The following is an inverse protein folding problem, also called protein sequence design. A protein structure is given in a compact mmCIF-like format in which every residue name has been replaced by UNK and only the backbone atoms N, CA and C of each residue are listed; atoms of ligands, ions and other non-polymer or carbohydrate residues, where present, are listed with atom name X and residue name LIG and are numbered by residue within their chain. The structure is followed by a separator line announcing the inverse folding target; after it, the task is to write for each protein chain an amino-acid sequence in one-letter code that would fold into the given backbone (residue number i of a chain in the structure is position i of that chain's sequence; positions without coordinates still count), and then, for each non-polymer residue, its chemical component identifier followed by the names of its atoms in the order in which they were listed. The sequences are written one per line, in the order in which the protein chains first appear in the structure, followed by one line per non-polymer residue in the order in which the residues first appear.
data_IF_549340607174
#
_entry.id   IF_549340607174
#
_cell.length_a   1.000
_cell.length_b   1.000
_cell.length_c   1.000
_cell.angle_alpha   90.00
_cell.angle_beta   90.00
_cell.angle_gamma   90.00
#
_symmetry.space_group_name_H-M   'P 1'
#
loop_
_entity.id
_entity.type
_entity.pdbx_description
1 polymer ?
#
# COMPACT_ATOMS: atom_id res chain seq x y z
N UNK A 1 10.38 1.00 63.49
CA UNK A 1 11.04 1.04 62.13
C UNK A 1 9.96 0.44 61.11
N UNK A 2 9.23 0.92 60.28
CA UNK A 2 8.05 0.71 59.81
C UNK A 2 8.39 0.06 58.23
N UNK A 3 8.72 -1.44 58.44
CA UNK A 3 8.78 -2.06 57.09
C UNK A 3 7.64 -1.54 56.42
N UNK A 4 8.27 -1.03 55.16
CA UNK A 4 7.91 -0.59 53.70
C UNK A 4 7.53 -1.73 53.23
N UNK A 5 6.45 -2.23 53.61
CA UNK A 5 6.94 -3.47 52.24
C UNK A 5 6.11 -2.87 50.59
N UNK A 6 7.30 -3.00 49.68
CA UNK A 6 7.44 -2.91 48.54
C UNK A 6 6.61 -3.86 48.18
N UNK A 7 4.98 -3.76 47.74
CA UNK A 7 4.12 -4.22 46.81
C UNK A 7 4.75 -4.69 45.40
N UNK A 8 5.13 -5.94 45.20
CA UNK A 8 5.85 -6.32 43.86
C UNK A 8 4.79 -5.90 42.74
N UNK A 9 5.42 -4.83 41.55
CA UNK A 9 4.46 -3.99 40.74
C UNK A 9 3.91 -5.96 39.62
N UNK A 10 3.17 -5.70 39.11
CA UNK A 10 2.51 -6.24 37.99
C UNK A 10 3.12 -6.18 36.43
N UNK A 11 3.64 -7.36 35.80
CA UNK A 11 3.98 -7.04 34.60
C UNK A 11 3.27 -5.60 33.82
N UNK A 12 2.05 -5.67 33.98
CA UNK A 12 1.29 -4.62 32.62
C UNK A 12 1.12 -3.39 33.84
N UNK A 13 1.04 -3.31 35.08
CA UNK A 13 1.80 -2.16 36.08
C UNK A 13 3.06 -1.24 35.38
N UNK A 14 4.43 -2.52 35.53
CA UNK A 14 5.46 -1.97 35.22
C UNK A 14 5.03 -1.62 33.43
N UNK A 15 4.76 -2.22 32.78
CA UNK A 15 4.55 -1.92 31.13
C UNK A 15 4.05 -0.27 30.99
N UNK A 16 2.81 -0.17 31.34
CA UNK A 16 2.10 1.24 32.00
C UNK A 16 2.81 2.26 32.32
N UNK A 17 3.66 2.32 33.55
CA UNK A 17 4.94 3.13 34.01
C UNK A 17 5.64 3.26 33.18
N UNK A 18 6.43 2.66 32.52
CA UNK A 18 7.76 2.87 31.09
C UNK A 18 6.64 3.23 30.27
N UNK A 19 5.67 2.62 29.42
CA UNK A 19 4.60 3.56 28.46
C UNK A 19 4.76 5.05 28.72
N UNK A 20 4.38 5.46 30.05
CA UNK A 20 4.03 7.01 30.52
C UNK A 20 5.41 7.77 31.13
N UNK A 21 6.52 6.95 31.30
CA UNK A 21 7.81 7.30 31.26
C UNK A 21 8.52 7.82 30.08
N UNK A 22 8.15 6.98 28.85
CA UNK A 22 9.10 7.89 27.75
C UNK A 22 7.87 8.93 27.00
N UNK A 23 7.10 9.34 27.43
CA UNK A 23 6.43 11.04 27.49
C UNK A 23 6.63 11.83 27.79
N UNK A 24 7.50 11.62 28.95
CA UNK A 24 7.79 12.80 30.15
C UNK A 24 8.09 14.12 29.55
N UNK A 25 9.30 13.97 28.90
CA UNK A 25 9.68 15.05 28.16
C UNK A 25 9.62 15.22 26.69
N UNK A 26 8.75 14.41 26.36
CA UNK A 26 7.88 14.40 24.56
C UNK A 26 7.17 15.70 24.34
N UNK A 27 7.58 16.97 23.57
CA UNK A 27 7.11 17.67 23.15
C UNK A 27 5.67 17.50 22.63
N UNK A 28 4.76 16.44 22.10
CA UNK A 28 3.79 16.73 22.01
C UNK A 28 3.12 15.29 23.13
N UNK A 29 3.28 15.72 24.19
CA UNK A 29 2.83 14.92 25.79
C UNK A 29 1.29 15.22 25.86
N UNK A 30 1.29 16.29 25.70
CA UNK A 30 0.04 17.00 26.06
C UNK A 30 -1.27 16.44 25.25
N UNK A 31 -0.83 16.43 23.89
CA UNK A 31 -1.35 15.49 22.50
C UNK A 31 -1.78 14.17 23.13
N UNK A 32 -0.79 13.46 23.41
CA UNK A 32 -0.59 12.16 23.67
C UNK A 32 -1.81 12.02 24.91
N UNK A 33 -1.48 13.11 25.89
CA UNK A 33 -2.32 12.48 26.94
C UNK A 33 -4.17 12.60 26.92
N UNK A 34 -4.55 13.77 25.97
CA UNK A 34 -5.64 14.07 25.50
C UNK A 34 -6.41 13.34 24.95
N UNK A 35 -5.59 12.59 23.64
CA UNK A 35 -6.04 11.96 23.16
C UNK A 35 -6.30 10.24 23.55
N UNK A 36 -5.85 10.01 24.61
CA UNK A 36 -5.73 8.55 25.49
C UNK A 36 -6.93 8.90 26.37
N UNK A 37 -7.16 9.97 26.82
CA UNK A 37 -8.33 10.05 27.63
C UNK A 37 -9.86 10.45 27.00
N UNK A 38 -9.62 11.02 25.69
CA UNK A 38 -10.72 10.48 24.98
C UNK A 38 -11.12 9.27 24.23
N UNK A 39 -9.91 8.53 24.09
CA UNK A 39 -10.26 7.21 23.61
C UNK A 39 -11.29 6.75 24.75
N UNK A 40 -10.69 7.00 26.33
CA UNK A 40 -10.77 6.76 27.70
C UNK A 40 -12.50 6.73 27.84
N UNK A 41 -13.27 8.01 27.33
CA UNK A 41 -14.04 8.01 27.66
C UNK A 41 -14.95 7.48 25.91
N UNK A 42 -14.62 7.02 24.93
CA UNK A 42 -14.94 6.88 23.90
C UNK A 42 -14.93 5.16 24.48
N UNK A 43 -14.24 4.40 24.98
CA UNK A 43 -14.43 2.66 25.41
C UNK A 43 -15.61 2.78 26.05
N UNK A 44 -15.45 3.57 27.04
CA UNK A 44 -16.95 3.13 27.76
C UNK A 44 -18.46 3.72 26.86
N UNK A 45 -18.44 5.05 26.18
CA UNK A 45 -19.37 5.61 25.81
C UNK A 45 -19.78 4.41 24.58
N UNK A 46 -18.78 3.57 23.70
CA UNK A 46 -19.77 2.62 22.49
C UNK A 46 -19.97 1.93 22.93
N UNK A 47 -20.18 1.62 24.38
CA UNK A 47 -21.22 0.60 25.24
C UNK A 47 -22.45 1.10 24.96
N UNK A 48 -22.63 2.40 24.99
CA UNK A 48 -23.85 2.61 24.88
C UNK A 48 -24.45 2.93 23.42
N UNK A 49 -23.86 3.66 22.77
CA UNK A 49 -24.00 4.32 21.68
C UNK A 49 -22.80 4.04 20.35
N UNK A 50 -22.53 3.38 19.91
CA UNK A 50 -21.43 3.08 19.15
C UNK A 50 -21.17 4.31 18.08
N UNK A 51 -22.13 4.57 17.45
CA UNK A 51 -22.05 5.52 16.08
C UNK A 51 -21.76 7.08 16.79
N UNK A 52 -22.31 7.71 17.99
CA UNK A 52 -22.15 8.82 18.23
C UNK A 52 -20.80 8.77 19.06
N UNK A 53 -20.41 7.74 19.78
CA UNK A 53 -18.83 7.43 20.77
C UNK A 53 -17.48 7.87 19.30
N UNK A 54 -18.03 7.05 18.25
CA UNK A 54 -17.07 7.02 16.95
C UNK A 54 -16.95 8.63 16.47
N UNK A 55 -18.33 8.98 16.41
CA UNK A 55 -18.55 10.14 15.83
C UNK A 55 -17.60 11.31 16.61
N UNK A 56 -17.52 11.01 18.01
CA UNK A 56 -17.26 12.05 18.66
C UNK A 56 -15.34 11.82 18.66
N UNK A 57 -14.87 10.69 18.98
CA UNK A 57 -13.82 10.32 18.88
C UNK A 57 -13.09 10.62 17.83
N UNK A 58 -13.58 10.57 16.09
CA UNK A 58 -12.65 10.53 14.74
C UNK A 58 -12.99 12.57 14.69
N UNK A 59 -13.58 13.30 14.94
CA UNK A 59 -13.66 14.31 15.09
C UNK A 59 -12.68 15.19 15.94
N UNK A 60 -12.12 13.83 17.06
CA UNK A 60 -11.28 15.14 17.98
C UNK A 60 -10.16 15.47 17.37
N UNK A 61 -9.92 17.09 17.88
CA UNK A 61 -9.10 17.70 17.43
C UNK A 61 -7.60 17.72 16.97
N UNK A 62 -7.28 16.55 17.81
CA UNK A 62 -5.96 16.03 17.60
C UNK A 62 -6.12 14.70 16.05
N UNK A 63 -6.93 14.14 16.15
CA UNK A 63 -6.83 13.31 15.35
C UNK A 63 -7.40 14.15 14.02
N UNK A 64 -7.93 15.39 13.59
CA UNK A 64 -8.30 16.39 12.78
C UNK A 64 -6.72 16.55 12.12
N UNK A 65 -6.69 17.49 12.87
CA UNK A 65 -5.14 17.87 12.20
C UNK A 65 -4.04 17.28 12.00
N UNK A 66 -4.19 15.60 12.75
CA UNK A 66 -3.00 14.84 12.04
C UNK A 66 -3.58 14.95 10.93
N UNK A 67 -4.61 13.89 10.23
CA UNK A 67 -5.19 14.16 9.08
C UNK A 67 -4.74 14.52 8.25
N UNK A 68 -5.10 16.48 8.46
CA UNK A 68 -4.90 17.40 7.81
C UNK A 68 -3.78 17.74 7.10
N UNK A 69 -2.39 17.36 8.46
CA UNK A 69 -1.07 17.55 8.29
C UNK A 69 -0.50 16.60 7.45
N UNK A 70 -1.47 15.38 7.50
CA UNK A 70 -0.57 14.31 6.94
C UNK A 70 -0.59 14.36 5.01
N UNK A 71 -1.91 14.43 5.31
CA UNK A 71 -3.00 14.30 3.88
C UNK A 71 -2.48 15.73 2.99
N UNK A 72 -2.24 16.49 3.49
CA UNK A 72 -1.12 17.96 2.88
C UNK A 72 0.17 17.63 2.82
N UNK A 73 0.86 16.35 3.39
CA UNK A 73 2.24 16.73 3.01
C UNK A 73 2.30 15.60 2.14
N UNK A 74 1.49 15.04 2.00
CA UNK A 74 1.39 14.04 0.61
C UNK A 74 0.62 14.07 -0.54
N UNK A 75 -0.30 15.23 -0.58
CA UNK A 75 -0.80 15.50 -1.64
C UNK A 75 0.45 16.89 -2.46
N UNK A 76 0.56 17.66 -1.35
CA UNK A 76 1.82 18.31 -1.73
C UNK A 76 3.34 18.06 -2.35
N UNK A 77 3.24 16.68 -1.98
CA UNK A 77 4.29 16.09 -2.64
C UNK A 77 4.20 15.48 -4.20
N UNK A 78 3.03 14.72 -4.04
CA UNK A 78 2.59 13.91 -5.08
C UNK A 78 1.40 14.44 -6.37
N UNK A 79 0.67 15.98 -5.97
CA UNK A 79 -0.24 16.98 -6.40
C UNK A 79 0.48 16.72 -7.97
N UNK A 80 2.02 17.53 -8.51
CA UNK A 80 1.83 17.43 -9.87
C UNK A 80 1.92 15.94 -10.61
N UNK A 81 2.30 14.82 -9.85
CA UNK A 81 3.15 13.83 -10.19
C UNK A 81 1.84 12.96 -10.46
N UNK A 82 0.51 12.80 -9.75
CA UNK A 82 -0.77 12.29 -9.32
C UNK A 82 -2.05 13.01 -10.00
N UNK A 83 -2.95 11.97 -10.35
CA UNK A 83 -4.37 12.41 -10.33
C UNK A 83 -4.97 12.38 -8.82
N UNK A 84 -4.16 12.00 -8.11
CA UNK A 84 -4.96 12.03 -6.52
C UNK A 84 -5.49 13.59 -6.20
N UNK A 85 -6.36 13.87 -5.57
CA UNK A 85 -6.76 15.02 -4.99
C UNK A 85 -6.48 14.85 -3.15
N UNK A 86 -6.86 15.94 -2.78
CA UNK A 86 -6.52 15.86 -1.29
C UNK A 86 -6.75 15.11 -1.22
N UNK A 87 -8.80 15.21 -1.37
CA UNK A 87 -9.37 14.31 -0.45
C UNK A 87 -9.83 12.82 -0.34
N UNK A 88 -9.33 12.74 -2.33
CA UNK A 88 -8.82 10.96 -2.01
C UNK A 88 -7.75 10.36 -0.91
N UNK A 89 -6.60 11.39 -0.37
CA UNK A 89 -6.46 11.30 0.93
C UNK A 89 -6.72 11.21 1.93
N UNK A 90 -7.49 12.26 2.18
CA UNK A 90 -8.54 12.21 3.38
C UNK A 90 -9.49 11.09 3.96
N UNK A 91 -10.36 10.95 2.78
CA UNK A 91 -10.88 9.35 2.43
C UNK A 91 -10.13 8.11 3.21
N UNK A 92 -8.83 7.98 2.92
CA UNK A 92 -8.37 6.95 3.26
C UNK A 92 -7.70 6.81 4.32
N UNK A 93 -7.14 7.93 5.02
CA UNK A 93 -6.76 8.28 5.86
C UNK A 93 -8.19 8.53 7.38
N UNK A 94 -9.31 8.95 7.19
CA UNK A 94 -10.79 8.79 8.34
C UNK A 94 -10.83 6.86 8.33
N UNK A 95 -10.60 6.61 7.09
CA UNK A 95 -10.92 4.98 7.14
C UNK A 95 -9.84 4.37 7.95
N UNK A 96 -8.67 4.66 8.03
CA UNK A 96 -7.69 4.22 8.74
C UNK A 96 -7.51 4.82 10.30
N UNK A 97 -8.13 5.80 10.56
CA UNK A 97 -8.61 6.30 11.68
C UNK A 97 -9.62 5.46 12.43
N UNK A 98 -10.49 4.95 12.11
CA UNK A 98 -11.92 4.32 12.06
C UNK A 98 -11.32 2.84 12.47
N UNK A 99 -10.38 2.26 12.06
CA UNK A 99 -9.61 0.79 11.80
C UNK A 99 -9.07 0.88 13.21
N UNK A 100 -7.89 1.91 13.20
CA UNK A 100 -7.01 2.40 14.49
C UNK A 100 -7.64 2.01 15.91
N UNK A 101 -8.84 2.78 15.56
CA UNK A 101 -9.32 3.55 17.17
C UNK A 101 -10.20 2.65 17.63
N UNK A 102 -11.11 1.81 16.76
CA UNK A 102 -11.60 0.34 17.23
C UNK A 102 -10.99 -0.63 17.59
N UNK A 103 -9.94 -0.82 16.77
CA UNK A 103 -8.61 -1.90 17.13
C UNK A 103 -7.69 -1.65 18.55
N UNK A 104 -8.17 -0.64 19.06
CA UNK A 104 -6.70 0.06 19.83
C UNK A 104 -7.05 -0.23 21.63
N UNK A 105 -5.89 -1.23 21.71
CA UNK A 105 -6.28 -1.65 23.20
C UNK A 105 -5.45 -0.42 24.47
N UNK A 106 -5.97 -0.18 25.55
CA UNK A 106 -4.99 0.74 26.50
C UNK A 106 -3.83 -0.45 26.82
N UNK A 107 -4.42 -1.77 26.77
CA UNK A 107 -3.14 -2.54 27.28
C UNK A 107 -1.75 -2.50 26.12
N UNK A 108 -1.62 -2.12 24.90
CA UNK A 108 -1.02 -1.82 24.04
C UNK A 108 0.61 -1.38 24.43
N UNK A 109 1.43 -1.37 23.93
CA UNK A 109 3.04 -0.80 24.29
C UNK A 109 3.20 0.37 23.24
N UNK A 110 1.97 0.66 22.66
CA UNK A 110 2.16 2.11 22.04
C UNK A 110 1.06 2.73 22.32
N UNK A 111 1.26 4.18 22.35
CA UNK A 111 0.08 5.02 22.84
C UNK A 111 -0.62 5.13 21.11
N UNK A 112 -1.87 5.32 21.45
CA UNK A 112 -3.07 5.64 20.38
C UNK A 112 -2.50 6.34 19.08
N UNK A 113 -1.77 7.30 19.56
CA UNK A 113 -1.07 8.89 18.92
C UNK A 113 -0.36 7.88 18.13
N UNK A 114 0.77 7.00 19.02
CA UNK A 114 1.87 6.84 18.22
C UNK A 114 1.41 5.48 16.81
N UNK A 115 0.12 5.18 17.20
CA UNK A 115 -0.27 4.06 16.34
C UNK A 115 -1.11 4.99 14.77
N UNK A 116 -2.16 5.78 15.47
CA UNK A 116 -2.28 6.59 14.12
C UNK A 116 -1.18 7.76 13.61
N UNK A 117 -0.30 8.22 13.65
CA UNK A 117 0.67 8.25 13.36
C UNK A 117 1.99 7.72 12.47
N UNK A 118 1.64 6.28 12.33
CA UNK A 118 2.75 5.65 11.75
C UNK A 118 1.86 4.95 10.55
N UNK A 119 0.25 4.56 11.18
CA UNK A 119 -0.98 4.26 10.54
C UNK A 119 -1.61 4.88 9.28
N UNK A 120 -1.02 6.17 9.38
CA UNK A 120 -2.01 7.28 8.50
C UNK A 120 -0.76 7.56 7.32
N UNK A 121 0.95 7.43 8.05
CA UNK A 121 1.23 7.53 6.94
C UNK A 121 1.37 5.96 6.27
N UNK A 122 1.35 4.83 6.64
CA UNK A 122 1.32 4.07 5.69
C UNK A 122 0.15 3.68 4.71
N UNK A 123 -1.21 4.25 5.16
CA UNK A 123 -2.44 4.14 4.27
C UNK A 123 -1.78 5.28 3.42
N UNK A 124 -1.48 6.20 3.59
CA UNK A 124 -0.66 7.12 2.16
C UNK A 124 -0.25 6.65 1.48
N UNK A 125 0.97 6.26 1.93
CA UNK A 125 2.09 5.16 0.97
C UNK A 125 1.28 4.06 0.37
N UNK A 126 0.13 3.56 1.09
CA UNK A 126 -0.42 1.92 0.39
C UNK A 126 -1.39 2.87 -0.99
N UNK A 127 -1.76 3.94 -0.54
CA UNK A 127 -2.84 4.47 -1.78
C UNK A 127 -1.91 5.20 -3.01
N UNK A 128 -0.93 5.48 -2.51
CA UNK A 128 0.25 5.72 -3.64
C UNK A 128 0.28 4.27 -4.64
N UNK A 129 0.87 3.17 -3.98
CA UNK A 129 1.01 1.97 -4.28
C UNK A 129 0.04 1.49 -5.24
N UNK A 130 -1.33 1.52 -4.66
CA UNK A 130 -2.82 1.12 -5.26
C UNK A 130 -2.72 1.75 -6.99
N UNK A 131 -2.39 2.97 -6.73
CA UNK A 131 -2.03 4.02 -7.86
C UNK A 131 -0.99 3.69 -8.59
N UNK A 132 -0.10 3.08 -8.25
CA UNK A 132 1.26 2.32 -9.00
C UNK A 132 2.27 3.29 -9.66
N UNK A 133 2.20 4.41 -8.34
CA UNK A 133 2.89 6.15 -7.96
C UNK A 133 4.74 5.39 -7.35
N UNK A 134 4.76 4.07 -6.46
CA UNK A 134 5.31 3.63 -5.95
C UNK A 134 5.85 1.87 -6.23
N UNK A 135 7.42 1.99 -6.52
CA UNK A 135 7.72 0.73 -7.06
C UNK A 135 8.09 -0.61 -6.57
N UNK A 136 6.99 -0.60 -5.68
CA UNK A 136 6.73 -2.24 -4.25
C UNK A 136 4.97 -2.07 -5.08
N UNK A 137 4.92 -2.20 -5.69
CA UNK A 137 3.91 -2.17 -6.54
C UNK A 137 2.70 -3.87 -5.69
N UNK A 138 1.60 -3.46 -5.38
CA UNK A 138 0.38 -4.55 -5.09
C UNK A 138 -0.15 -4.73 -6.37
N UNK A 139 -0.11 -5.19 -7.77
CA UNK A 139 -0.65 -5.90 -8.60
C UNK A 139 -2.44 -5.60 -8.47
N UNK A 140 -3.04 -4.76 -8.69
CA UNK A 140 -4.57 -4.78 -8.59
C UNK A 140 -5.30 -3.43 -9.33
N UNK A 141 -4.58 -2.30 -9.16
CA UNK A 141 -5.42 -1.29 -10.03
C UNK A 141 -4.89 -0.72 -10.97
N UNK A 142 -3.89 -1.35 -12.11
CA UNK A 142 -3.56 -0.36 -13.40
C UNK A 142 -4.53 0.10 -14.20
N UNK A 143 -6.08 -0.49 -13.75
CA UNK A 143 -6.83 0.01 -14.68
C UNK A 143 -7.39 1.37 -14.47
N UNK A 144 -6.88 2.00 -13.53
CA UNK A 144 -7.61 3.52 -12.92
C UNK A 144 -6.81 4.58 -13.85
N UNK A 145 -5.51 4.41 -13.70
CA UNK A 145 -4.67 5.07 -14.73
C UNK A 145 -4.40 5.37 -15.89
N UNK A 146 -5.05 3.79 -16.67
CA UNK A 146 -5.30 3.86 -17.98
C UNK A 146 -6.60 5.25 -18.51
N UNK A 147 -7.59 5.36 -17.70
CA UNK A 147 -8.56 5.85 -18.01
C UNK A 147 -8.42 7.46 -18.25
N UNK A 148 -6.67 7.72 -18.13
CA UNK A 148 -6.86 9.25 -17.91
C UNK A 148 -6.14 9.73 -19.35
N UNK A 149 -5.82 8.22 -20.44
CA UNK A 149 -4.82 8.50 -21.53
C UNK A 149 -6.22 8.44 -22.75
N UNK A 150 -7.57 8.66 -22.16
CA UNK A 150 -9.02 8.28 -22.63
C UNK A 150 -9.21 9.41 -23.17
N UNK A 151 -8.86 10.58 -23.48
CA UNK A 151 -9.82 11.87 -23.50
C UNK A 151 -9.45 12.08 -25.19
N UNK A 152 -10.86 11.46 -25.77
CA UNK A 152 -11.10 11.60 -27.40
C UNK A 152 -10.67 10.94 -28.61
N UNK A 153 -11.08 9.68 -28.42
CA UNK A 153 -10.91 9.38 -30.17
C UNK A 153 -12.64 8.26 -30.18
N UNK A 154 -13.38 9.12 -30.82
CA UNK A 154 -14.86 8.75 -30.77
C UNK A 154 -15.11 7.66 -31.33
N UNK A 155 -14.86 6.77 -31.45
CA UNK A 155 -15.34 5.51 -31.66
C UNK A 155 -13.97 4.07 -31.10
N UNK A 156 -14.94 3.75 -30.09
CA UNK A 156 -14.83 2.46 -30.14
C UNK A 156 -16.12 2.07 -28.92
N UNK A 157 -16.60 1.40 -29.89
CA UNK A 157 -17.95 0.13 -29.10
C UNK A 157 -17.14 -0.72 -28.56
N UNK A 158 -17.55 -1.08 -27.03
CA UNK A 158 -16.93 -1.80 -25.54
C UNK A 158 -17.92 -3.13 -26.09
N UNK A 159 -17.59 -3.55 -26.58
CA UNK A 159 -18.28 -5.14 -26.47
C UNK A 159 -17.12 -6.21 -26.96
N UNK A 160 -17.76 -7.45 -26.53
CA UNK A 160 -16.97 -8.79 -26.35
C UNK A 160 -14.97 -8.72 -26.22
N UNK A 161 -15.37 -8.73 -24.40
CA UNK A 161 -14.49 -9.60 -23.91
C UNK A 161 -15.19 -10.75 -24.37
N UNK A 162 -14.17 -12.02 -24.67
CA UNK A 162 -14.41 -13.53 -25.24
C UNK A 162 -13.88 -13.89 -26.81
N UNK A 163 -13.34 -13.55 -27.07
CA UNK A 163 -12.85 -13.93 -28.74
C UNK A 163 -11.29 -13.80 -28.95
N UNK A 164 -11.07 -13.34 -28.57
CA UNK A 164 -9.63 -12.37 -28.99
C UNK A 164 -8.39 -12.84 -28.40
N UNK A 165 -8.17 -14.03 -27.60
CA UNK A 165 -7.28 -15.04 -27.63
C UNK A 165 -6.27 -16.06 -28.85
N UNK A 166 -7.22 -15.81 -29.93
CA UNK A 166 -6.41 -16.76 -30.63
C UNK A 166 -5.58 -15.76 -31.55
N UNK A 167 -6.28 -14.34 -32.08
CA UNK A 167 -5.46 -13.83 -33.01
C UNK A 167 -4.86 -12.49 -32.18
N UNK A 168 -4.38 -12.40 -31.20
CA UNK A 168 -3.71 -11.74 -30.23
C UNK A 168 -2.37 -12.57 -30.20
N UNK A 169 -2.91 -14.14 -29.79
CA UNK A 169 -1.55 -15.18 -30.24
C UNK A 169 -1.07 -15.38 -31.34
N UNK A 170 -1.67 -15.56 -32.72
CA UNK A 170 -1.37 -15.34 -34.15
C UNK A 170 -0.52 -13.86 -34.28
N UNK A 171 -1.27 -13.09 -34.08
CA UNK A 171 -0.26 -11.91 -34.22
C UNK A 171 0.78 -11.61 -33.19
N UNK A 172 0.84 -12.31 -31.89
CA UNK A 172 2.36 -12.42 -31.30
C UNK A 172 3.34 -12.93 -31.78
N UNK A 173 2.75 -14.33 -32.19
CA UNK A 173 3.71 -15.19 -32.69
C UNK A 173 4.23 -15.38 -34.20
N UNK A 174 3.94 -14.08 -35.10
CA UNK A 174 4.08 -13.67 -36.44
C UNK A 174 5.30 -12.58 -35.68
N UNK A 175 4.64 -11.22 -34.97
CA UNK A 175 5.80 -10.71 -34.33
C UNK A 175 7.09 -11.32 -33.79
N UNK A 176 6.95 -12.17 -32.56
CA UNK A 176 8.36 -13.37 -32.21
C UNK A 176 8.91 -13.62 -33.77
N UNK A 177 8.50 -14.32 -34.77
CA UNK A 177 9.05 -14.93 -36.36
C UNK A 177 9.63 -13.67 -36.66
N UNK A 178 9.48 -12.48 -36.58
CA UNK A 178 10.50 -11.72 -37.49
C UNK A 178 11.59 -10.66 -36.64
N UNK A 179 10.99 -10.40 -36.03
CA UNK A 179 12.16 -9.53 -35.21
C UNK A 179 12.94 -9.75 -33.98
N UNK A 180 12.65 -11.49 -33.71
CA UNK A 180 13.79 -12.13 -32.87
C UNK A 180 14.61 -12.78 -33.70
N UNK A 181 16.17 -13.13 -32.69
CA UNK A 181 17.02 -13.85 -32.92
C UNK A 181 16.59 -15.37 -32.24
N UNK A 182 17.16 -16.53 -33.38
CA UNK A 182 16.92 -18.08 -32.88
C UNK A 182 16.89 -18.23 -31.40
N UNK A 183 17.67 -17.68 -30.86
CA UNK A 183 18.05 -17.78 -29.46
C UNK A 183 17.03 -17.24 -28.47
N UNK A 184 16.21 -15.71 -29.20
CA UNK A 184 15.41 -15.00 -28.38
C UNK A 184 14.09 -15.09 -28.80
N UNK A 185 13.61 -15.83 -29.73
CA UNK A 185 12.35 -16.53 -30.52
C UNK A 185 12.43 -17.99 -29.35
N UNK A 186 13.13 -18.87 -29.05
CA UNK A 186 13.01 -20.02 -27.81
C UNK A 186 12.72 -19.58 -26.50
N UNK A 187 13.19 -18.32 -26.13
CA UNK A 187 13.24 -17.83 -24.98
C UNK A 187 11.39 -17.13 -24.58
N UNK A 188 10.88 -16.44 -26.00
CA UNK A 188 9.43 -15.85 -26.14
C UNK A 188 8.80 -16.85 -26.23
N UNK A 189 9.05 -17.76 -26.64
CA UNK A 189 7.68 -19.35 -27.02
C UNK A 189 8.05 -19.96 -25.40
N UNK A 190 8.94 -19.91 -24.92
CA UNK A 190 8.94 -20.96 -23.44
C UNK A 190 8.06 -19.57 -22.61
N UNK A 191 8.66 -18.12 -22.23
CA UNK A 191 7.65 -17.30 -21.65
C UNK A 191 6.11 -17.44 -22.07
N UNK A 192 5.80 -17.83 -23.02
CA UNK A 192 4.36 -17.95 -23.50
C UNK A 192 3.69 -19.58 -23.37
N UNK A 193 4.30 -19.97 -23.31
CA UNK A 193 3.95 -21.90 -22.59
C UNK A 193 3.68 -21.26 -21.12
N UNK A 194 1.96 -21.35 -21.00
CA UNK A 194 0.91 -21.12 -19.33
C UNK A 194 1.78 -22.23 -18.94
N UNK A 195 3.33 -22.17 -17.89
CA UNK A 195 4.14 -22.65 -17.33
C UNK A 195 4.85 -21.60 -16.62
N UNK A 196 5.34 -22.18 -15.37
CA UNK A 196 5.83 -21.61 -14.58
C UNK A 196 7.69 -21.85 -15.23
N UNK A 197 8.08 -20.72 -15.80
CA UNK A 197 9.55 -20.84 -16.43
C UNK A 197 10.48 -20.49 -15.01
N UNK A 198 11.60 -20.74 -14.64
CA UNK A 198 12.74 -20.45 -13.92
C UNK A 198 13.97 -19.91 -14.92
N UNK A 199 14.63 -18.97 -14.81
CA UNK A 199 16.01 -18.83 -15.32
C UNK A 199 17.09 -20.24 -15.65
N UNK A 200 17.15 -20.84 -14.42
CA UNK A 200 17.85 -22.07 -14.80
C UNK A 200 17.29 -23.19 -16.43
N UNK A 201 15.93 -23.23 -15.87
CA UNK A 201 15.33 -23.73 -17.31
C UNK A 201 15.74 -23.24 -18.50
N UNK A 202 15.69 -21.55 -18.83
CA UNK A 202 16.07 -21.28 -19.73
C UNK A 202 17.72 -21.12 -19.75
N UNK A 203 18.47 -21.30 -18.78
CA UNK A 203 20.00 -21.78 -18.97
C UNK A 203 20.09 -23.09 -19.62
N UNK A 204 19.06 -23.96 -19.34
CA UNK A 204 19.53 -25.67 -19.70
C UNK A 204 18.70 -25.93 -21.08
N UNK A 205 17.80 -24.78 -21.81
CA UNK A 205 17.49 -24.67 -22.69
C UNK A 205 18.18 -24.05 -24.16
N UNK A 206 19.05 -23.25 -23.37
CA UNK A 206 19.73 -22.84 -24.25
C UNK A 206 20.84 -22.81 -24.70
N UNK A 207 21.61 -23.88 -23.64
CA UNK A 207 22.87 -24.66 -23.38
C UNK A 207 23.92 -23.00 -22.76
N UNK A 208 22.89 -22.33 -21.89
CA UNK A 208 23.91 -21.67 -21.38
C UNK A 208 24.51 -21.85 -19.80
N UNK A 209 25.70 -21.36 -19.57
CA UNK A 209 26.26 -21.55 -18.51
C UNK A 209 26.36 -20.95 -17.48
N UNK A 210 25.70 -19.71 -17.42
CA UNK A 210 25.60 -18.65 -16.64
C UNK A 210 24.03 -17.91 -16.88
N UNK A 211 23.37 -18.13 -15.36
CA UNK A 211 21.98 -17.27 -15.16
C UNK A 211 21.63 -15.59 -15.58
N UNK A 212 23.15 -14.87 -15.47
CA UNK A 212 22.89 -13.95 -16.24
C UNK A 212 22.82 -13.39 -17.38
N UNK A 213 23.29 -14.57 -18.05
CA UNK A 213 23.30 -14.44 -19.75
C UNK A 213 21.60 -14.47 -20.21
N UNK A 214 21.10 -15.55 -19.15
CA UNK A 214 19.36 -15.89 -19.61
C UNK A 214 18.78 -14.97 -19.07
N UNK A 215 19.26 -14.12 -17.92
CA UNK A 215 18.37 -12.88 -17.83
C UNK A 215 18.19 -11.72 -18.70
N UNK A 216 19.55 -11.75 -19.51
CA UNK A 216 20.34 -10.20 -20.42
C UNK A 216 19.11 -11.36 -21.67
N UNK A 217 19.22 -11.76 -22.00
CA UNK A 217 18.10 -12.67 -23.28
C UNK A 217 16.53 -12.39 -22.84
N UNK A 218 16.49 -12.69 -21.57
CA UNK A 218 14.83 -12.46 -21.20
C UNK A 218 14.38 -10.70 -21.02
N UNK A 219 15.96 -10.01 -20.77
CA UNK A 219 15.42 -8.52 -20.25
C UNK A 219 14.92 -7.82 -22.45
N UNK A 220 16.11 -8.46 -22.41
CA UNK A 220 15.75 -8.14 -24.36
C UNK A 220 14.35 -8.15 -25.03
N UNK A 221 14.31 -9.77 -24.56
CA UNK A 221 12.78 -10.11 -25.45
C UNK A 221 11.57 -9.44 -24.96
N UNK A 222 11.65 -9.19 -23.43
CA UNK A 222 10.50 -8.36 -22.90
C UNK A 222 10.64 -6.73 -23.19
N UNK A 223 11.90 -6.51 -23.61
CA UNK A 223 11.42 -4.97 -24.10
C UNK A 223 11.06 -4.95 -25.60
N UNK A 224 10.99 -5.77 -26.64
CA UNK A 224 10.57 -5.60 -28.06
C UNK A 224 9.44 -6.03 -27.71
N UNK A 225 8.79 -6.81 -27.26
CA UNK A 225 7.21 -7.69 -26.93
C UNK A 225 6.65 -6.14 -26.28
N UNK A 226 7.35 -5.49 -25.87
CA UNK A 226 6.51 -4.13 -24.78
C UNK A 226 6.57 -3.03 -26.18
N UNK A 227 7.61 -2.84 -27.42
CA UNK A 227 7.43 -1.71 -28.27
C UNK A 227 6.42 -2.23 -29.62
N UNK A 228 5.68 -3.10 -29.67
CA UNK A 228 5.39 -3.64 -31.07
C UNK A 228 3.74 -3.75 -30.66
N UNK A 229 3.14 -3.17 -29.10
CA UNK A 229 2.06 -3.32 -29.13
C UNK A 229 2.01 -1.61 -28.88
N UNK A 230 1.23 -1.09 -30.31
CA UNK A 230 0.92 0.62 -30.29
C UNK A 230 -0.83 0.44 -31.02
#
# INVERSE_FOLDING_TARGET
MQTVITARKTRIQIQQTSKWERIRNYEKKNAIINLEEAWERYAVNRLTDEDLATNKMIRHVTILSMIDKTANRFYKAWKKNSRLSLHDFQSVLYERVWHIVGSYSWFDDYFLYEQLNKGLQLACIDLLRSEGLVKKRRNRHTYFHNSSALTYDDNLDVELIGAENVELKALLNVAINQDLDDKEKRVAKLLLAEREITLDDICTELGLKYRMQAKRIVNKVHKILQFDYK
#
